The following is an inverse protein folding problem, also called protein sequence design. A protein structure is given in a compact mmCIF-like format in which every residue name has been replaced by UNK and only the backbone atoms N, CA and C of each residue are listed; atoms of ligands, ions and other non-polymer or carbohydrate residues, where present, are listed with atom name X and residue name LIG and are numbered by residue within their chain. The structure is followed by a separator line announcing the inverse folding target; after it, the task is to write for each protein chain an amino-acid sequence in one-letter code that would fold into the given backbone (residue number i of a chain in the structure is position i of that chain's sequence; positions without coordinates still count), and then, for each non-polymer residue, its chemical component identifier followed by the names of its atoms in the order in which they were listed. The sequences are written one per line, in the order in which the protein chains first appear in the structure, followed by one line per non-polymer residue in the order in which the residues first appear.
data_IF_491352007018
#
_entry.id   IF_491352007018
#
_cell.length_a   1.000
_cell.length_b   1.000
_cell.length_c   1.000
_cell.angle_alpha   90.00
_cell.angle_beta   90.00
_cell.angle_gamma   90.00
#
_symmetry.space_group_name_H-M   'P 1'
#
loop_
_entity.id
_entity.type
_entity.pdbx_description
1 polymer ?
#
# COMPACT_ATOMS: atom_id res chain seq x y z
N UNK A 1 22.02 -8.80 13.16
CA UNK A 1 20.83 -8.28 12.54
C UNK A 1 21.28 -7.22 11.56
N UNK A 2 20.90 -7.11 10.56
CA UNK A 2 21.45 -5.96 9.52
C UNK A 2 19.95 -5.44 9.50
N UNK A 3 20.08 -3.86 9.77
CA UNK A 3 18.45 -3.33 10.21
C UNK A 3 18.73 -3.14 8.44
N UNK A 4 17.02 -3.62 8.17
CA UNK A 4 16.72 -3.72 6.80
C UNK A 4 15.87 -2.40 6.73
N UNK A 5 16.35 -0.96 6.14
CA UNK A 5 15.46 0.18 5.98
C UNK A 5 14.64 -0.68 4.62
N UNK A 6 13.52 -1.57 4.80
CA UNK A 6 12.83 -1.14 3.84
C UNK A 6 11.55 -0.72 5.11
N UNK A 7 11.67 0.21 5.13
CA UNK A 7 10.60 1.01 5.71
C UNK A 7 9.43 1.02 4.83
N UNK A 8 8.27 0.97 5.77
CA UNK A 8 7.19 1.32 4.89
C UNK A 8 6.51 2.40 4.15
N UNK A 9 7.37 3.77 4.77
CA UNK A 9 7.67 4.72 4.04
C UNK A 9 7.68 4.93 2.32
N UNK A 10 8.55 3.74 2.29
CA UNK A 10 9.24 3.83 0.83
C UNK A 10 8.60 3.18 0.10
N UNK A 11 7.56 2.21 0.34
CA UNK A 11 6.38 1.27 -0.28
C UNK A 11 5.36 2.10 -1.04
N UNK A 12 4.67 3.29 -0.46
CA UNK A 12 3.43 4.28 -0.93
C UNK A 12 4.57 4.81 -2.09
N UNK A 13 5.78 5.41 -1.94
CA UNK A 13 6.27 6.12 -3.15
C UNK A 13 6.73 5.34 -4.59
N UNK A 14 7.47 4.15 -3.77
CA UNK A 14 7.73 3.23 -5.28
C UNK A 14 5.89 2.73 -5.44
N UNK A 15 5.14 2.12 -5.02
CA UNK A 15 3.70 1.49 -5.53
C UNK A 15 3.55 3.05 -6.35
N UNK A 16 3.21 3.63 -5.98
CA UNK A 16 2.76 5.13 -6.97
C UNK A 16 3.65 5.46 -8.51
N UNK A 17 4.73 5.50 -7.93
CA UNK A 17 5.43 5.53 -9.60
C UNK A 17 5.44 4.66 -10.36
N UNK A 18 4.90 3.04 -9.47
CA UNK A 18 4.82 1.48 -11.01
C UNK A 18 3.14 1.70 -10.67
N UNK A 19 2.40 2.37 -10.27
CA UNK A 19 1.24 2.89 -11.19
C UNK A 19 1.18 3.38 -12.35
N UNK A 20 1.96 5.13 -11.95
CA UNK A 20 2.14 6.19 -12.77
C UNK A 20 3.20 5.18 -14.28
N UNK A 21 4.26 4.40 -14.02
CA UNK A 21 4.92 4.59 -15.05
C UNK A 21 4.25 2.81 -15.83
N UNK A 22 3.02 2.10 -15.05
CA UNK A 22 2.41 0.52 -15.32
C UNK A 22 2.54 0.57 -16.87
N UNK A 23 1.61 1.64 -18.07
CA UNK A 23 1.68 1.11 -18.89
C UNK A 23 2.97 0.79 -20.02
N UNK A 24 4.13 1.83 -19.05
CA UNK A 24 5.73 1.84 -19.83
C UNK A 24 6.20 0.74 -19.83
N UNK A 25 6.23 0.16 -18.67
CA UNK A 25 6.70 -1.05 -17.88
C UNK A 25 6.06 -1.95 -18.73
N UNK A 26 4.98 -2.18 -18.76
CA UNK A 26 3.81 -3.57 -19.51
C UNK A 26 4.24 -3.15 -20.59
N UNK A 27 4.72 -2.44 -21.32
CA UNK A 27 5.08 -2.42 -22.54
C UNK A 27 6.40 -2.51 -23.28
N UNK A 28 7.83 -2.03 -22.54
CA UNK A 28 8.60 -2.51 -22.44
C UNK A 28 9.05 -4.31 -21.99
N UNK A 29 8.30 -4.46 -20.76
CA UNK A 29 8.55 -5.88 -20.52
C UNK A 29 7.51 -7.22 -21.65
N UNK A 30 6.78 -6.41 -21.89
CA UNK A 30 5.89 -7.45 -22.60
C UNK A 30 6.07 -7.62 -23.89
N UNK A 31 6.07 -6.36 -24.64
CA UNK A 31 6.18 -5.92 -26.06
C UNK A 31 7.69 -6.01 -26.78
N UNK A 32 8.64 -5.28 -25.84
CA UNK A 32 9.79 -4.78 -26.18
C UNK A 32 10.69 -5.68 -26.47
N UNK A 33 11.12 -5.78 -25.17
CA UNK A 33 12.17 -7.17 -24.76
C UNK A 33 12.26 -8.37 -25.31
N UNK A 34 11.27 -9.15 -25.12
CA UNK A 34 10.77 -9.99 -26.42
C UNK A 34 11.51 -10.09 -27.02
N UNK A 35 10.84 -8.86 -28.11
CA UNK A 35 11.80 -8.78 -29.92
C UNK A 35 13.28 -8.37 -29.16
N UNK A 36 13.69 -8.21 -28.93
CA UNK A 36 15.13 -7.85 -28.39
C UNK A 36 15.93 -8.93 -29.05
N UNK A 37 16.69 -8.93 -30.43
CA UNK A 37 17.82 -9.93 -30.98
C UNK A 37 18.82 -10.13 -29.22
N UNK A 38 18.95 -9.35 -28.45
CA UNK A 38 19.66 -9.33 -27.89
C UNK A 38 19.17 -9.89 -25.96
N UNK A 39 17.87 -10.46 -25.98
CA UNK A 39 17.28 -11.20 -25.18
C UNK A 39 18.16 -12.44 -25.18
N UNK A 40 19.40 -12.56 -23.81
CA UNK A 40 20.36 -13.56 -24.03
C UNK A 40 19.19 -14.73 -23.50
N UNK A 41 19.84 -15.94 -23.95
CA UNK A 41 18.82 -17.29 -23.82
C UNK A 41 18.84 -17.06 -22.12
N UNK A 42 19.58 -16.72 -21.11
CA UNK A 42 20.09 -16.72 -20.02
C UNK A 42 18.96 -15.81 -19.26
N UNK A 43 18.69 -14.70 -19.86
CA UNK A 43 17.78 -13.54 -19.23
C UNK A 43 16.57 -14.22 -19.51
N UNK A 44 16.01 -14.56 -20.53
CA UNK A 44 15.33 -15.49 -20.38
C UNK A 44 14.46 -16.72 -19.81
N UNK A 45 15.34 -17.31 -19.11
CA UNK A 45 15.58 -18.67 -18.74
C UNK A 45 15.53 -17.95 -16.83
N UNK A 46 16.01 -16.46 -16.52
CA UNK A 46 15.85 -16.30 -15.05
C UNK A 46 14.55 -16.25 -14.68
N UNK A 47 14.65 -16.81 -13.26
CA UNK A 47 13.55 -16.91 -12.31
C UNK A 47 12.59 -15.31 -12.09
N UNK A 48 13.73 -14.20 -12.19
CA UNK A 48 13.14 -12.77 -11.94
C UNK A 48 12.61 -12.53 -13.23
N UNK A 49 13.18 -12.45 -14.19
CA UNK A 49 12.18 -12.33 -15.49
C UNK A 49 10.56 -12.79 -15.48
N UNK A 50 11.20 -13.89 -15.27
CA UNK A 50 9.97 -14.78 -15.31
C UNK A 50 8.46 -14.42 -14.73
N UNK A 51 9.29 -13.81 -13.21
CA UNK A 51 8.07 -13.43 -11.77
C UNK A 51 7.70 -12.09 -12.82
N UNK A 52 8.66 -10.85 -13.42
CA UNK A 52 7.79 -9.70 -13.83
C UNK A 52 6.82 -9.73 -14.32
N UNK A 53 7.17 -11.15 -15.82
CA UNK A 53 6.46 -11.05 -16.76
C UNK A 53 4.93 -11.36 -16.19
N UNK A 54 5.18 -12.30 -15.34
CA UNK A 54 4.27 -13.10 -14.95
C UNK A 54 3.16 -12.31 -14.11
N UNK A 55 3.65 -11.28 -13.34
CA UNK A 55 2.65 -10.36 -12.51
C UNK A 55 2.06 -9.44 -13.18
N UNK A 56 3.14 -8.40 -14.43
CA UNK A 56 2.98 -7.78 -15.56
C UNK A 56 1.60 -8.41 -16.29
N UNK A 57 1.23 -9.74 -16.61
CA UNK A 57 0.15 -10.02 -17.27
C UNK A 57 -1.10 -10.46 -16.16
N UNK A 58 -1.01 -10.57 -14.74
CA UNK A 58 -2.07 -10.26 -14.42
C UNK A 58 -2.47 -9.20 -13.72
N UNK A 59 -4.15 -8.53 -13.84
CA UNK A 59 -4.70 -7.67 -13.93
C UNK A 59 -4.73 -7.32 -12.01
N UNK A 60 -4.68 -8.29 -11.44
CA UNK A 60 -4.70 -8.26 -10.14
C UNK A 60 -3.45 -7.06 -9.47
N UNK A 61 -2.38 -7.01 -10.45
CA UNK A 61 -1.21 -6.54 -9.90
C UNK A 61 -1.49 -5.11 -9.69
N UNK A 62 -1.84 -4.84 -10.61
CA UNK A 62 -1.72 -2.89 -10.92
C UNK A 62 -3.25 -2.60 -10.05
N UNK A 63 -4.29 -3.32 -9.41
CA UNK A 63 -4.82 -3.11 -8.69
C UNK A 63 -4.63 -3.40 -7.31
N UNK A 64 -3.47 -4.48 -7.03
CA UNK A 64 -2.81 -4.47 -5.58
C UNK A 64 -1.97 -2.71 -5.52
N UNK A 65 -1.36 -2.50 -6.43
CA UNK A 65 -0.38 -1.75 -6.86
C UNK A 65 -0.72 -0.01 -6.43
N UNK A 66 -2.38 -0.45 -6.66
CA UNK A 66 -2.88 0.85 -6.86
C UNK A 66 -3.70 1.18 -5.24
N UNK A 67 -4.07 0.03 -4.69
CA UNK A 67 -4.48 0.08 -3.22
C UNK A 67 -2.99 -0.09 -2.37
N UNK A 68 -2.53 -0.30 -2.33
CA UNK A 68 -0.80 0.00 -1.63
C UNK A 68 -0.75 1.71 -1.61
N UNK A 69 -0.81 2.43 -2.69
CA UNK A 69 -0.56 3.69 -3.36
C UNK A 69 -1.09 4.50 -2.84
N UNK A 70 -2.52 4.15 -2.55
CA UNK A 70 -3.73 4.83 -1.70
C UNK A 70 -3.81 4.59 -0.35
N UNK A 71 -3.74 2.95 0.10
CA UNK A 71 -3.48 3.59 1.81
C UNK A 71 -2.55 3.75 2.42
N UNK A 72 -1.35 3.69 1.58
CA UNK A 72 -0.29 4.61 2.14
C UNK A 72 -0.65 6.01 2.67
N UNK A 73 -1.27 6.65 2.22
CA UNK A 73 -1.85 8.07 2.68
C UNK A 73 -2.40 8.10 3.96
N UNK A 74 -2.84 7.32 4.54
CA UNK A 74 -3.54 6.95 5.44
C UNK A 74 -2.57 6.44 6.74
N UNK A 75 -1.37 5.95 6.42
CA UNK A 75 -0.37 5.57 6.94
C UNK A 75 0.55 6.57 6.89
N UNK A 76 1.02 7.18 6.58
CA UNK A 76 1.61 7.69 6.28
C UNK A 76 2.27 8.90 7.87
N UNK A 77 1.44 9.41 7.91
CA UNK A 77 1.80 10.57 9.37
C UNK A 77 1.80 9.20 10.58
N UNK A 78 1.23 8.50 10.89
CA UNK A 78 1.34 7.41 12.19
C UNK A 78 3.15 6.55 11.41
N UNK A 79 3.26 6.66 10.40
CA UNK A 79 4.95 5.67 10.37
C UNK A 79 6.30 6.41 10.43
N UNK A 80 5.60 8.25 10.46
CA UNK A 80 6.29 8.59 10.55
C UNK A 80 6.72 9.16 11.94
N UNK A 81 5.58 9.29 12.44
CA UNK A 81 5.80 8.95 14.01
C UNK A 81 6.24 8.10 14.54
N UNK A 82 5.91 6.52 14.12
CA UNK A 82 6.12 5.46 14.74
C UNK A 82 7.78 5.11 14.72
N UNK A 83 8.03 5.61 13.11
CA UNK A 83 9.68 5.40 12.79
C UNK A 83 10.50 6.37 13.00
N UNK A 84 10.57 7.31 13.97
CA UNK A 84 10.96 8.42 14.65
C UNK A 84 12.10 7.88 15.49
N UNK A 85 13.48 8.66 14.95
CA UNK A 85 14.37 8.22 15.89
C UNK A 85 14.68 8.44 17.75
N UNK A 86 13.73 9.55 17.95
CA UNK A 86 13.14 10.22 18.86
C UNK A 86 12.34 9.35 19.44
N UNK A 87 11.97 8.59 20.67
CA UNK A 87 10.91 8.18 21.37
C UNK A 87 9.60 8.61 21.40
N UNK A 88 8.56 8.70 20.83
CA UNK A 88 7.49 9.27 20.96
C UNK A 88 6.23 8.40 21.58
N UNK A 89 6.53 7.58 22.22
CA UNK A 89 5.53 7.25 22.99
C UNK A 89 4.07 7.57 23.38
N UNK A 90 4.21 8.80 24.23
CA UNK A 90 3.23 9.99 24.26
C UNK A 90 2.45 10.25 23.63
N UNK A 91 3.20 10.35 22.14
CA UNK A 91 2.17 10.41 20.67
C UNK A 91 1.23 9.50 20.11
N UNK A 92 1.97 8.17 20.61
CA UNK A 92 1.72 6.76 19.94
C UNK A 92 0.73 6.66 20.06
N UNK A 93 -0.10 6.79 21.16
CA UNK A 93 -1.25 6.37 21.49
C UNK A 93 -2.56 7.19 20.70
N UNK A 94 -1.82 8.54 20.57
CA UNK A 94 -3.31 9.47 19.93
C UNK A 94 -3.08 9.24 17.99
N UNK A 95 -2.06 9.32 17.72
CA UNK A 95 -1.47 9.04 16.32
C UNK A 95 -2.29 7.47 16.13
N UNK A 96 -1.91 6.60 16.35
CA UNK A 96 -2.80 5.23 16.45
C UNK A 96 -4.17 5.48 16.44
N UNK A 97 -4.93 5.64 17.55
CA UNK A 97 -6.17 5.85 17.70
C UNK A 97 -6.52 7.09 16.41
N UNK A 98 -5.73 7.77 15.67
CA UNK A 98 -6.19 8.95 14.72
C UNK A 98 -6.16 7.60 12.85
N UNK A 99 -5.30 6.90 13.23
CA UNK A 99 -4.80 6.03 12.55
C UNK A 99 -6.43 4.86 11.98
N UNK A 100 -7.06 4.74 13.22
CA UNK A 100 -7.71 3.59 13.32
C UNK A 100 -8.85 4.51 12.45
N UNK A 101 -9.50 5.47 13.27
CA UNK A 101 -10.16 6.51 12.99
C UNK A 101 -10.45 6.40 11.38
N UNK A 102 -9.36 6.81 10.84
CA UNK A 102 -9.12 7.01 9.24
C UNK A 102 -9.58 5.71 8.65
N UNK A 103 -8.75 4.86 9.13
CA UNK A 103 -8.82 3.71 8.38
C UNK A 103 -10.77 3.24 8.25
N UNK A 104 -11.48 3.35 9.39
CA UNK A 104 -12.72 3.34 9.66
C UNK A 104 -13.42 4.07 8.52
N UNK A 105 -13.31 5.19 8.61
CA UNK A 105 -13.82 6.84 7.86
C UNK A 105 -14.35 6.16 6.19
N UNK A 106 -13.06 5.19 5.72
CA UNK A 106 -13.38 4.59 4.69
C UNK A 106 -14.42 3.97 4.22
N UNK A 107 -15.40 3.15 5.30
CA UNK A 107 -15.94 2.22 5.00
C UNK A 107 -17.38 2.33 5.89
N UNK A 108 -17.19 3.46 6.95
CA UNK A 108 -18.36 3.81 8.27
C UNK A 108 -18.11 5.20 7.84
N UNK A 109 -19.64 5.54 7.87
CA UNK A 109 -19.76 6.77 7.74
C UNK A 109 -19.01 8.27 9.05
N UNK A 110 -18.75 8.68 8.70
CA UNK A 110 -17.86 9.65 9.28
C UNK A 110 -18.12 10.31 10.69
N UNK A 111 -19.32 10.51 10.64
CA UNK A 111 -20.15 10.55 12.21
C UNK A 111 -20.03 10.14 12.83
N UNK A 112 -20.45 8.46 13.12
CA UNK A 112 -20.41 7.66 13.30
C UNK A 112 -18.72 7.39 14.48
N UNK A 113 -17.83 7.50 13.70
CA UNK A 113 -16.70 7.43 13.83
C UNK A 113 -16.30 8.47 14.74
N UNK A 114 -16.69 9.36 14.43
CA UNK A 114 -16.53 10.72 15.11
C UNK A 114 -16.72 11.09 16.59
N UNK A 115 -17.70 10.22 16.88
CA UNK A 115 -18.01 9.68 18.45
C UNK A 115 -17.88 9.10 19.15
N UNK A 116 -16.62 7.98 18.40
CA UNK A 116 -16.02 6.99 19.03
C UNK A 116 -14.50 7.13 19.08
N UNK A 117 -13.86 6.57 20.55
CA UNK A 117 -12.30 7.16 20.47
C UNK A 117 -11.39 5.96 21.19
N UNK A 118 -10.74 5.78 20.84
CA UNK A 118 -9.69 4.40 21.59
C UNK A 118 -10.28 2.90 21.40
N UNK A 119 -10.66 2.62 22.74
CA UNK A 119 -10.97 1.52 22.68
C UNK A 119 -12.76 1.45 22.18
N UNK A 120 -13.85 2.47 22.34
CA UNK A 120 -14.70 2.68 22.01
C UNK A 120 -14.91 2.49 20.57
N UNK A 121 -14.48 2.76 19.82
CA UNK A 121 -14.21 2.29 18.23
C UNK A 121 -14.45 0.55 18.10
N UNK A 122 -14.51 -0.20 19.26
CA UNK A 122 -15.06 -1.59 19.15
C UNK A 122 -16.46 -1.97 18.84
N UNK A 123 -17.09 -1.03 19.82
CA UNK A 123 -18.33 -1.03 19.71
C UNK A 123 -19.38 -0.71 18.68
N UNK A 124 -18.21 0.06 17.55
CA UNK A 124 -19.17 0.14 16.37
C UNK A 124 -19.33 -0.81 16.03
N UNK A 125 -20.69 -0.97 15.66
CA UNK A 125 -21.33 -2.76 14.99
C UNK A 125 -20.83 -2.22 13.13
N UNK A 126 -20.16 -3.06 13.01
CA UNK A 126 -19.63 -3.60 11.46
C UNK A 126 -20.19 -4.00 10.71
N UNK A 127 -21.61 -4.64 11.11
CA UNK A 127 -22.08 -5.66 10.23
C UNK A 127 -23.79 -5.07 9.81
N UNK A 128 -23.72 -3.74 10.74
CA UNK A 128 -24.99 -3.15 10.39
C UNK A 128 -24.87 -2.25 9.55
N UNK A 129 -25.06 -2.54 7.84
CA UNK A 129 -25.12 -1.76 6.80
C UNK A 129 -25.61 -0.47 6.62
N UNK A 130 -26.49 0.22 7.90
CA UNK A 130 -26.84 1.44 7.91
C UNK A 130 -25.84 2.28 8.37
N UNK A 131 -24.68 1.54 8.67
CA UNK A 131 -23.36 1.91 9.30
C UNK A 131 -22.43 2.80 8.35
N UNK A 132 -22.59 1.83 6.94
CA UNK A 132 -21.66 2.20 5.93
C UNK A 132 -21.74 3.52 5.22
N UNK A 133 -20.66 3.61 4.89
CA UNK A 133 -20.68 4.87 3.82
C UNK A 133 -21.20 4.34 2.23
N UNK A 134 -22.10 4.79 1.95
CA UNK A 134 -22.76 4.77 0.60
C UNK A 134 -22.27 5.40 -0.49
#
# INVERSE_FOLDING_TARGET
LRHVNSTWLTAGPVAQRLVEQWANISEYFLCFLPKQKLLSKQLSSSSKYKRIFDNLKESTTLCFLAFIAYTHKHFETFSLCFQSESPKIHLLFSEMNKLIRQVMMLFIKDDIVAAMEGTDLRDIELDNGKNWKK
#
